data_IF_890093949172
#
_entry.id   IF_890093949172
#
_cell.length_a   1.000
_cell.length_b   1.000
_cell.length_c   1.000
_cell.angle_alpha   90.00
_cell.angle_beta   90.00
_cell.angle_gamma   90.00
#
_symmetry.space_group_name_H-M   'P 1'
#
loop_
_entity.id
_entity.type
_entity.pdbx_description
1 polymer ?
#
# COMPACT_ATOMS: atom_id res chain seq x y z
N UNK A 1 -21.09 -19.82 15.84
CA UNK A 1 -21.14 -19.12 15.22
C UNK A 1 -19.99 -18.15 15.02
N UNK A 2 -19.59 -18.35 13.54
CA UNK A 2 -18.52 -17.27 13.42
C UNK A 2 -18.20 -16.12 13.39
N UNK A 3 -17.52 -15.83 14.10
CA UNK A 3 -17.46 -13.59 13.99
C UNK A 3 -16.94 -13.12 12.46
N UNK A 4 -18.40 -12.09 11.97
CA UNK A 4 -18.11 -11.71 11.39
C UNK A 4 -15.95 -11.26 11.39
N UNK A 5 -15.74 -11.43 9.96
CA UNK A 5 -14.15 -11.37 9.58
C UNK A 5 -13.93 -9.84 9.33
N UNK A 6 -13.24 -8.81 9.89
CA UNK A 6 -13.33 -7.45 9.85
C UNK A 6 -11.95 -7.26 9.32
N UNK A 7 -11.93 -6.23 8.28
CA UNK A 7 -10.43 -6.11 7.93
C UNK A 7 -10.31 -4.72 7.96
N UNK A 8 -9.15 -3.91 8.31
CA UNK A 8 -8.54 -2.50 7.71
C UNK A 8 -7.55 -2.62 6.92
N UNK A 9 -7.73 -1.55 5.82
CA UNK A 9 -6.48 -1.72 5.27
C UNK A 9 -6.46 -0.37 4.91
N UNK A 10 -5.02 -0.43 5.21
CA UNK A 10 -3.96 1.31 5.54
C UNK A 10 -3.34 1.57 4.11
N UNK A 11 -3.37 1.89 3.31
CA UNK A 11 -3.40 2.71 2.14
C UNK A 11 -2.43 3.75 2.25
N UNK A 12 -1.12 3.75 2.06
CA UNK A 12 -0.12 4.82 1.69
C UNK A 12 0.30 4.82 -0.18
N UNK A 13 -0.21 6.03 -0.19
CA UNK A 13 -0.18 6.40 -2.01
C UNK A 13 0.54 7.31 -2.15
N UNK A 14 1.32 6.90 -2.81
CA UNK A 14 2.35 7.87 -3.70
C UNK A 14 1.88 9.25 -4.18
N UNK A 15 2.35 10.28 -3.76
CA UNK A 15 2.25 11.77 -4.05
C UNK A 15 3.23 12.56 -4.49
N UNK A 16 4.22 12.22 -3.91
CA UNK A 16 5.23 13.11 -4.43
C UNK A 16 6.80 11.95 -4.12
N UNK A 17 7.89 12.64 -5.36
CA UNK A 17 9.07 11.86 -5.48
C UNK A 17 9.76 12.91 -4.79
N UNK A 18 11.17 12.31 -4.34
CA UNK A 18 12.58 13.01 -4.25
C UNK A 18 13.30 13.52 -5.14
N UNK A 19 13.48 14.60 -5.53
CA UNK A 19 14.14 14.52 -6.33
C UNK A 19 15.33 14.09 -6.95
N UNK A 20 15.84 13.19 -5.51
CA UNK A 20 16.81 12.10 -5.79
C UNK A 20 16.48 10.64 -6.43
N UNK A 21 15.10 10.92 -6.42
CA UNK A 21 14.57 9.38 -7.27
C UNK A 21 14.34 9.75 -8.56
N UNK A 22 15.65 9.12 -9.47
CA UNK A 22 15.88 9.55 -10.69
C UNK A 22 15.39 8.12 -11.39
N UNK A 23 14.66 9.01 -12.43
CA UNK A 23 13.91 7.82 -13.21
C UNK A 23 12.08 7.78 -13.12
N UNK A 24 11.53 8.30 -11.88
CA UNK A 24 10.21 8.22 -11.81
C UNK A 24 9.61 9.77 -11.93
N UNK A 25 8.92 9.92 -13.26
CA UNK A 25 8.47 11.46 -13.61
C UNK A 25 7.11 11.48 -12.90
N UNK A 26 6.75 12.80 -13.33
CA UNK A 26 5.04 13.15 -12.55
C UNK A 26 4.21 12.21 -13.35
N UNK A 27 4.35 12.12 -14.26
CA UNK A 27 3.49 11.28 -15.40
C UNK A 27 3.21 9.88 -14.23
N UNK A 28 4.26 9.13 -14.22
CA UNK A 28 4.89 7.74 -13.93
C UNK A 28 4.13 7.62 -12.46
N UNK A 29 4.51 8.93 -11.60
CA UNK A 29 4.04 8.93 -10.20
C UNK A 29 2.81 9.11 -9.88
N UNK A 30 2.11 9.92 -11.33
CA UNK A 30 0.09 9.54 -11.40
C UNK A 30 -0.72 8.35 -11.74
N UNK A 31 0.09 7.79 -12.78
CA UNK A 31 -0.33 6.45 -13.25
C UNK A 31 -0.35 5.31 -11.81
N UNK A 32 1.04 5.59 -11.38
CA UNK A 32 1.25 4.38 -10.15
C UNK A 32 -0.32 4.76 -9.01
N UNK A 33 -0.20 5.99 -8.87
CA UNK A 33 -1.39 6.56 -7.86
C UNK A 33 -2.80 6.00 -8.59
N UNK A 34 -2.99 6.50 -9.17
CA UNK A 34 -4.31 5.78 -10.13
C UNK A 34 -4.30 4.42 -10.30
N UNK A 35 -3.24 3.37 -10.64
CA UNK A 35 -3.56 1.62 -10.38
C UNK A 35 -3.46 1.31 -9.48
N UNK A 36 -2.93 2.01 -8.10
CA UNK A 36 -3.14 2.01 -6.64
C UNK A 36 -4.32 1.81 -5.96
N UNK A 37 -5.56 3.27 -6.63
CA UNK A 37 -6.32 3.09 -6.42
C UNK A 37 -7.52 2.09 -6.81
N UNK A 38 -7.39 1.63 -8.18
CA UNK A 38 -8.02 0.82 -8.59
C UNK A 38 -7.56 -0.56 -8.07
N UNK A 39 -6.42 -0.86 -7.96
CA UNK A 39 -6.13 -2.13 -7.62
C UNK A 39 -6.76 -2.47 -5.86
N UNK A 40 -6.73 -0.74 -5.28
CA UNK A 40 -7.23 -0.94 -3.62
C UNK A 40 -9.04 -1.44 -3.90
N UNK A 41 -9.94 -0.61 -4.91
CA UNK A 41 -11.00 -0.83 -5.11
C UNK A 41 -11.12 -2.37 -5.23
N UNK A 42 -10.45 -3.05 -6.09
CA UNK A 42 -11.01 -4.20 -6.48
C UNK A 42 -10.57 -5.45 -5.57
N UNK A 43 -9.64 -4.91 -5.06
CA UNK A 43 -9.04 -5.70 -3.47
C UNK A 43 -10.27 -6.15 -2.15
N UNK A 44 -10.90 -4.58 -2.22
CA UNK A 44 -11.49 -4.48 -1.24
C UNK A 44 -13.42 -5.37 -1.77
N UNK A 45 -13.44 -4.76 -3.20
CA UNK A 45 -14.15 -5.77 -3.53
C UNK A 45 -14.01 -7.43 -3.35
N UNK A 46 -13.56 -7.63 -4.04
CA UNK A 46 -12.94 -9.09 -3.80
C UNK A 46 -13.30 -9.39 -2.00
N UNK A 47 -12.62 -9.03 -1.12
CA UNK A 47 -12.70 -9.11 0.37
C UNK A 47 -14.17 -9.09 0.65
N UNK A 48 -15.19 -8.27 -0.12
CA UNK A 48 -16.71 -8.27 0.48
C UNK A 48 -17.06 -9.29 -0.25
N UNK A 49 -16.60 -9.91 -1.97
CA UNK A 49 -17.35 -10.72 -1.84
C UNK A 49 -17.36 -12.45 -1.05
N UNK A 50 -15.87 -12.69 -0.47
CA UNK A 50 -15.45 -13.28 0.18
C UNK A 50 -16.49 -13.30 1.91
N UNK A 51 -17.25 -12.18 1.90
CA UNK A 51 -18.39 -12.29 3.00
C UNK A 51 -16.73 -11.21 4.34
N UNK A 52 -15.77 -11.07 3.88
CA UNK A 52 -15.59 -9.78 5.04
C UNK A 52 -15.97 -8.52 5.07
N UNK A 53 -15.90 -8.25 5.98
CA UNK A 53 -16.44 -6.90 6.26
C UNK A 53 -15.25 -6.33 6.15
N UNK A 54 -14.34 -5.23 4.89
CA UNK A 54 -13.16 -4.59 4.36
C UNK A 54 -13.79 -3.46 4.33
N UNK A 55 -12.72 -2.11 5.42
CA UNK A 55 -12.65 -0.79 5.16
C UNK A 55 -11.66 -0.34 4.62
N UNK A 56 -10.86 1.03 3.95
CA UNK A 56 -9.79 1.60 3.50
C UNK A 56 -9.64 2.97 4.05
N UNK A 57 -8.42 3.39 4.66
CA UNK A 57 -7.88 4.78 4.88
C UNK A 57 -6.83 4.34 3.72
N UNK A 58 -6.76 5.88 3.17
CA UNK A 58 -5.52 6.54 1.98
C UNK A 58 -4.87 7.67 2.57
N UNK A 59 -3.47 7.43 2.76
CA UNK A 59 -3.00 8.60 3.01
C UNK A 59 -1.61 9.31 2.27
N UNK A 60 -1.37 10.30 1.90
CA UNK A 60 -0.44 10.69 1.20
C UNK A 60 1.38 9.68 1.92
N UNK A 61 1.90 9.25 0.73
CA UNK A 61 3.23 9.22 0.48
C UNK A 61 3.98 9.89 0.31
N UNK A 62 5.27 10.34 0.35
CA UNK A 62 6.35 10.28 -0.56
C UNK A 62 7.19 9.55 -0.89
N UNK A 63 6.68 8.63 -2.16
CA UNK A 63 7.60 7.73 -2.46
C UNK A 63 7.45 7.28 -3.86
N UNK A 64 8.21 6.57 -4.46
CA UNK A 64 7.97 5.98 -5.69
C UNK A 64 7.01 4.61 -5.84
N UNK A 65 6.64 4.04 -4.73
CA UNK A 65 5.59 2.99 -5.02
C UNK A 65 4.65 3.09 -3.91
N UNK A 66 3.61 2.34 -3.37
CA UNK A 66 2.05 2.57 -3.11
C UNK A 66 2.32 1.27 -1.93
N UNK A 67 1.96 1.39 -0.70
CA UNK A 67 2.13 0.38 0.37
C UNK A 67 0.86 -0.15 0.78
N UNK A 68 -0.20 -1.02 0.66
CA UNK A 68 -1.49 -1.65 1.20
C UNK A 68 -0.78 -2.42 2.78
N UNK A 69 -1.46 -1.74 3.81
CA UNK A 69 -1.26 -3.10 4.81
C UNK A 69 -2.42 -3.52 5.43
N UNK A 70 -3.08 -4.76 6.12
CA UNK A 70 -4.14 -5.80 6.46
C UNK A 70 -4.24 -5.75 7.52
N UNK A 71 -4.61 -4.67 8.40
CA UNK A 71 -4.96 -4.88 10.17
C UNK A 71 -6.22 -5.30 10.63
N UNK A 72 -5.87 -6.09 11.61
CA UNK A 72 -7.58 -7.06 12.04
C UNK A 72 -7.87 -5.23 12.93
N UNK A 73 -9.30 -5.29 13.19
CA UNK A 73 -10.28 -4.46 14.00
C UNK A 73 -9.68 -4.50 15.14
N UNK A 74 -9.31 -2.89 15.68
CA UNK A 74 -8.68 -2.30 16.99
C UNK A 74 -7.21 -2.15 16.97
N UNK A 75 -6.62 -2.87 15.77
CA UNK A 75 -5.20 -2.20 15.80
C UNK A 75 -5.11 -1.27 15.16
N UNK A 76 -4.60 0.10 15.41
CA UNK A 76 -3.89 1.60 14.66
C UNK A 76 -2.97 0.69 14.40
N UNK A 77 -2.47 1.57 13.34
CA UNK A 77 -1.57 1.58 12.42
C UNK A 77 -0.37 2.79 13.03
N UNK A 78 0.45 2.48 14.18
CA UNK A 78 1.25 3.37 14.21
C UNK A 78 2.94 3.15 13.53
N UNK A 79 2.40 3.84 11.92
CA UNK A 79 4.03 3.94 11.63
C UNK A 79 4.09 5.24 11.26
N UNK A 80 5.45 6.04 11.77
CA UNK A 80 5.84 7.39 10.67
C UNK A 80 6.73 6.75 9.79
N UNK A 81 5.68 7.27 8.44
CA UNK A 81 5.67 6.05 7.35
C UNK A 81 7.20 6.81 6.53
N UNK A 82 7.84 7.74 7.05
CA UNK A 82 9.01 8.23 5.75
C UNK A 82 10.25 8.16 5.49
N UNK A 83 11.01 7.70 6.61
CA UNK A 83 12.34 7.26 7.05
C UNK A 83 12.75 5.87 6.61
N UNK A 84 12.01 4.57 7.29
CA UNK A 84 12.51 3.53 7.19
C UNK A 84 12.20 3.05 5.80
N UNK A 85 10.59 3.37 5.50
CA UNK A 85 10.13 2.68 4.53
C UNK A 85 11.10 2.87 3.28
N UNK A 86 11.99 4.07 2.66
CA UNK A 86 12.60 4.07 1.55
C UNK A 86 13.86 3.22 1.38
N UNK A 87 14.53 3.29 2.64
CA UNK A 87 15.85 2.29 2.55
C UNK A 87 15.64 0.86 2.37
N UNK A 88 14.83 0.37 2.80
CA UNK A 88 14.46 -1.52 2.70
C UNK A 88 14.03 -1.70 1.23
N UNK A 89 13.30 -0.56 0.83
CA UNK A 89 11.85 -1.09 -0.51
C UNK A 89 13.11 -0.90 -2.01
N UNK A 90 13.54 0.35 -1.80
CA UNK A 90 14.54 0.85 -2.82
C UNK A 90 15.35 -0.14 -3.26
N UNK A 91 15.50 -1.19 -2.63
CA UNK A 91 16.61 -2.16 -2.49
C UNK A 91 15.68 -2.98 -3.13
N UNK A 92 14.38 -3.11 -2.93
CA UNK A 92 13.59 -4.60 -3.41
C UNK A 92 12.98 -3.98 -5.21
N UNK A 93 12.66 -2.54 -5.52
CA UNK A 93 11.80 -2.05 -6.33
C UNK A 93 12.27 -1.58 -7.09
N UNK A 94 13.63 -2.57 -8.20
CA UNK A 94 14.56 -2.03 -9.46
C UNK A 94 13.17 -2.36 -10.51
N UNK A 95 12.06 -3.42 -10.52
CA UNK A 95 11.40 -3.49 -11.25
C UNK A 95 10.13 -2.87 -11.70
N UNK A 96 9.58 -1.97 -12.61
CA UNK A 96 8.73 -1.06 -12.68
C UNK A 96 7.51 -2.08 -12.76
N UNK A 97 6.00 -1.99 -12.45
CA UNK A 97 4.85 -2.36 -12.65
C UNK A 97 4.62 -3.90 -11.93
N UNK A 98 5.01 -3.94 -10.67
CA UNK A 98 5.19 -5.22 -10.21
C UNK A 98 4.25 -4.98 -9.15
N UNK A 99 3.38 -5.95 -8.71
CA UNK A 99 3.06 -6.33 -7.22
C UNK A 99 3.62 -7.23 -6.06
N UNK A 100 4.04 -6.87 -5.37
CA UNK A 100 4.58 -7.82 -4.15
C UNK A 100 4.07 -7.88 -2.99
N UNK A 101 3.98 -8.98 -2.07
CA UNK A 101 3.73 -9.72 -0.75
C UNK A 101 5.09 -9.46 -0.35
N UNK A 102 4.80 -8.29 0.70
CA UNK A 102 6.31 -8.33 1.65
C UNK A 102 5.97 -8.81 2.87
N UNK A 103 6.63 -8.90 3.95
CA UNK A 103 6.55 -8.63 5.44
C UNK A 103 7.01 -6.90 5.77
N UNK A 104 5.80 -6.35 6.48
CA UNK A 104 6.09 -5.15 6.94
C UNK A 104 5.74 -4.98 8.47
N UNK A 105 6.95 -4.82 9.56
CA UNK A 105 7.00 -5.14 10.93
C UNK A 105 6.19 -6.28 11.29
N UNK A 106 6.30 -7.38 10.43
CA UNK A 106 5.75 -8.61 11.08
C UNK A 106 4.12 -8.50 10.67
N UNK A 107 3.83 -8.00 10.03
CA UNK A 107 2.34 -7.65 9.16
C UNK A 107 2.68 -8.21 7.88
N UNK A 108 1.68 -8.55 7.25
CA UNK A 108 1.47 -9.04 5.50
C UNK A 108 1.41 -7.39 5.03
N UNK A 109 2.09 -7.26 4.53
CA UNK A 109 1.91 -5.93 3.24
C UNK A 109 2.33 -6.14 2.06
N UNK A 110 1.15 -5.57 0.79
CA UNK A 110 1.64 -5.51 -0.82
C UNK A 110 1.90 -4.07 -1.07
N UNK A 111 3.04 -4.36 -1.88
CA UNK A 111 4.11 -3.19 -2.28
C UNK A 111 3.49 -3.14 -3.81
N UNK A 112 3.16 -1.71 -4.37
CA UNK A 112 2.94 -1.77 -5.77
C UNK A 112 3.75 -0.82 -6.33
N UNK A 113 4.68 -0.70 -7.44
CA UNK A 113 5.88 -0.12 -8.11
C UNK A 113 5.35 0.44 -9.47
#
# INVERSE_FOLDING_TARGET
>A
MGQPRTVKLYCALPTWSSPSDIGLDLHDLHDLHSRSLTFIHDLTRALRAAKIQATYSITPFHSTFALIRAFPPGVECKCDTNAQCRETLQAQTNEQEKAYIAEWHGLPALIIT
#
